data_IF_336405829637
#
_entry.id   IF_336405829637
#
_cell.length_a   1.000
_cell.length_b   1.000
_cell.length_c   1.000
_cell.angle_alpha   90.00
_cell.angle_beta   90.00
_cell.angle_gamma   90.00
#
_symmetry.space_group_name_H-M   'P 1'
#
loop_
_entity.id
_entity.type
_entity.pdbx_description
1 polymer ?
#
# COMPACT_ATOMS: atom_id res chain seq x y z
N UNK A 1 -5.06 9.06 -9.23
CA UNK A 1 -6.21 8.89 -7.79
C UNK A 1 -5.66 8.92 -6.97
N UNK A 2 -6.81 9.66 -6.03
CA UNK A 2 -6.03 9.64 -4.32
C UNK A 2 -6.26 8.50 -3.69
N UNK A 3 -5.53 7.68 -2.95
CA UNK A 3 -5.76 6.60 -2.01
C UNK A 3 -5.59 7.13 -0.82
N UNK A 4 -6.18 7.61 0.13
CA UNK A 4 -6.18 8.40 1.55
C UNK A 4 -5.73 6.84 2.51
N UNK A 5 -6.08 5.64 2.02
CA UNK A 5 -5.85 4.41 3.23
C UNK A 5 -4.33 4.52 3.13
N UNK A 6 -3.84 4.84 2.12
CA UNK A 6 -1.97 4.52 1.98
C UNK A 6 -1.25 5.43 2.97
N UNK A 7 -1.92 7.00 3.14
CA UNK A 7 -1.24 7.42 4.15
C UNK A 7 -1.79 6.58 5.77
N UNK A 8 -2.93 6.52 5.84
CA UNK A 8 -3.33 6.06 7.09
C UNK A 8 -2.39 4.83 7.76
N UNK A 9 -2.69 3.65 6.52
CA UNK A 9 -2.07 2.40 6.99
C UNK A 9 -0.82 2.74 7.61
N UNK A 10 0.16 3.43 6.50
CA UNK A 10 1.16 3.87 7.40
C UNK A 10 1.14 4.95 8.50
N UNK A 11 0.65 5.53 9.07
CA UNK A 11 0.68 6.51 10.01
C UNK A 11 0.20 5.63 11.17
N UNK A 12 -0.63 4.52 11.46
CA UNK A 12 -1.41 3.23 11.99
C UNK A 12 -0.36 2.59 12.61
N UNK A 13 0.93 2.15 11.61
CA UNK A 13 2.02 1.47 12.01
C UNK A 13 3.57 2.04 12.39
N UNK A 14 3.23 3.54 12.27
CA UNK A 14 4.07 4.52 12.77
C UNK A 14 5.14 4.43 11.93
N UNK A 15 5.20 4.74 10.68
CA UNK A 15 6.35 4.46 9.47
C UNK A 15 6.30 5.73 9.12
N UNK A 16 7.07 6.42 8.61
CA UNK A 16 7.61 7.55 7.61
C UNK A 16 7.84 7.33 6.22
N UNK A 17 7.59 7.81 5.50
CA UNK A 17 7.48 7.41 3.90
C UNK A 17 8.41 7.30 3.74
N UNK A 18 9.91 7.89 4.14
CA UNK A 18 11.10 7.26 3.37
C UNK A 18 11.20 5.65 3.73
N UNK A 19 10.79 5.12 5.25
CA UNK A 19 10.96 3.75 5.35
C UNK A 19 10.25 2.61 5.09
N UNK A 20 8.72 3.18 3.98
CA UNK A 20 7.94 3.02 3.39
C UNK A 20 8.51 2.66 1.70
N UNK A 21 9.50 3.36 1.62
CA UNK A 21 9.86 3.84 0.08
C UNK A 21 11.06 3.34 0.06
N UNK A 22 11.95 2.89 1.32
CA UNK A 22 12.76 1.77 1.40
C UNK A 22 12.16 0.58 1.00
N UNK A 23 11.42 -0.06 1.88
CA UNK A 23 10.43 -0.79 1.84
C UNK A 23 10.08 -1.79 0.30
N UNK A 24 9.25 -0.93 -0.31
CA UNK A 24 9.28 -0.44 -2.22
C UNK A 24 10.46 -0.17 -3.09
N UNK A 25 11.81 0.30 -2.54
CA UNK A 25 12.85 0.01 -3.14
C UNK A 25 12.61 0.80 -4.34
N UNK A 26 11.74 2.01 -3.65
CA UNK A 26 11.71 3.21 -4.72
C UNK A 26 12.43 4.39 -3.88
N UNK A 27 12.52 5.89 -4.74
CA UNK A 27 12.66 6.91 -4.03
C UNK A 27 11.23 7.83 -3.14
N UNK A 28 11.83 8.15 -1.84
CA UNK A 28 10.75 9.01 -1.45
C UNK A 28 9.45 10.00 -1.84
N UNK A 29 10.61 10.35 -2.95
CA UNK A 29 9.87 11.38 -3.82
C UNK A 29 8.58 10.55 -4.41
N UNK A 30 8.85 9.41 -5.20
CA UNK A 30 7.98 8.43 -5.63
C UNK A 30 7.15 8.07 -4.77
N UNK A 31 7.27 7.75 -4.00
CA UNK A 31 6.03 7.02 -3.33
C UNK A 31 5.51 8.13 -2.50
N UNK A 32 5.64 9.86 -2.29
CA UNK A 32 5.12 10.59 -1.70
C UNK A 32 4.02 11.16 -2.77
N UNK A 33 4.47 10.67 -4.06
CA UNK A 33 2.87 11.05 -5.35
C UNK A 33 2.04 9.83 -5.45
N UNK A 34 2.26 9.15 -5.00
CA UNK A 34 1.46 7.68 -4.34
C UNK A 34 0.51 8.76 -3.45
N UNK A 35 1.02 9.18 -2.23
CA UNK A 35 0.23 9.37 -0.99
C UNK A 35 -1.05 10.55 -1.74
N UNK A 36 -0.47 11.54 -2.10
CA UNK A 36 -0.78 12.57 -2.67
C UNK A 36 -1.74 12.71 -3.92
N UNK A 37 -1.75 11.34 -4.71
CA UNK A 37 -2.59 11.24 -5.94
C UNK A 37 -2.03 11.86 -7.06
N UNK A 38 -0.73 12.50 -7.06
CA UNK A 38 0.03 12.53 -8.47
C UNK A 38 0.41 11.24 -9.18
N UNK A 39 0.55 10.50 -8.96
CA UNK A 39 0.68 8.95 -9.72
C UNK A 39 0.08 8.21 -8.66
N UNK A 40 -0.23 6.76 -10.22
CA UNK A 40 -0.91 6.08 -9.71
C UNK A 40 0.15 4.96 -8.96
N UNK A 41 -0.72 4.08 -7.75
CA UNK A 41 0.51 3.23 -7.41
C UNK A 41 0.10 2.17 -8.44
N UNK A 42 1.62 1.33 -8.74
CA UNK A 42 1.38 0.47 -9.10
C UNK A 42 1.15 -0.44 -8.42
N UNK A 43 0.39 -1.98 -9.55
CA UNK A 43 -0.15 -3.29 -8.52
C UNK A 43 0.97 -3.69 -8.24
N UNK A 44 2.32 -3.88 -8.10
CA UNK A 44 2.89 -5.08 -7.83
C UNK A 44 3.46 -4.42 -6.41
N UNK A 45 3.58 -2.94 -6.26
CA UNK A 45 3.53 -2.15 -4.98
C UNK A 45 2.41 -2.03 -3.83
N UNK A 46 1.40 -1.88 -4.74
CA UNK A 46 0.02 -2.24 -4.08
C UNK A 46 -0.37 -3.18 -3.23
N UNK A 47 0.30 -4.24 -3.65
CA UNK A 47 0.04 -5.71 -3.35
C UNK A 47 1.13 -5.80 -2.13
N UNK A 48 2.29 -5.57 -2.21
CA UNK A 48 3.29 -5.36 -1.41
C UNK A 48 2.85 -4.57 -0.16
N UNK A 49 1.69 -3.59 -0.25
CA UNK A 49 1.99 -2.78 1.10
C UNK A 49 0.91 -3.63 1.69
N UNK A 50 0.13 -4.05 0.66
CA UNK A 50 -1.08 -5.00 1.60
C UNK A 50 -0.65 -6.00 2.11
N UNK A 51 0.37 -6.92 1.73
CA UNK A 51 1.20 -7.68 2.53
C UNK A 51 1.78 -6.96 4.02
N UNK A 52 2.25 -5.96 3.31
CA UNK A 52 2.99 -5.06 4.80
C UNK A 52 1.99 -4.73 6.04
N UNK A 53 1.01 -4.62 5.87
CA UNK A 53 -0.06 -3.61 6.48
C UNK A 53 -1.28 -4.92 6.92
N UNK A 54 -0.95 -6.29 6.38
CA UNK A 54 -1.53 -7.63 6.56
C UNK A 54 -3.56 -6.85 6.67
N UNK A 55 -3.90 -6.25 5.32
CA UNK A 55 -4.51 -6.18 4.56
C UNK A 55 -4.86 -6.70 3.17
N UNK A 56 -6.03 -6.32 2.33
CA UNK A 56 -5.82 -6.19 0.69
C UNK A 56 -5.47 -4.87 0.47
N UNK A 57 -5.69 -5.70 -1.65
CA UNK A 57 -5.31 -4.04 -2.04
C UNK A 57 -6.57 -3.26 -2.33
N UNK A 58 -7.91 -4.68 -2.23
CA UNK A 58 -9.65 -4.05 -2.60
C UNK A 58 -9.53 -2.46 -1.53
N UNK A 59 -9.12 -2.82 0.38
CA UNK A 59 -9.13 -1.95 1.30
C UNK A 59 -8.67 -0.66 0.59
N UNK A 60 -7.10 -1.23 0.65
CA UNK A 60 -6.16 0.09 0.51
C UNK A 60 -6.71 1.08 -0.96
N UNK A 61 -7.28 0.55 -1.94
CA UNK A 61 -7.58 1.32 -2.71
C UNK A 61 -9.46 2.05 -2.80
N UNK A 62 -9.73 1.23 -1.79
CA UNK A 62 -11.21 1.85 -1.51
C UNK A 62 -12.31 1.06 -1.96
N UNK A 63 -11.71 0.14 -2.37
CA UNK A 63 -13.32 -1.03 -2.62
C UNK A 63 -13.59 -1.62 -1.88
N UNK A 64 -13.72 -1.57 -0.90
CA UNK A 64 -14.41 -2.03 0.51
C UNK A 64 -14.02 -1.69 1.65
N UNK A 65 -14.30 -1.64 2.83
CA UNK A 65 -14.06 -1.36 4.17
C UNK A 65 -13.54 -2.15 5.15
N UNK A 66 -13.63 -3.58 4.77
CA UNK A 66 -13.13 -4.59 5.50
C UNK A 66 -11.80 -4.56 5.27
N UNK A 67 -10.75 -4.49 6.22
CA UNK A 67 -9.22 -4.39 6.25
C UNK A 67 -8.65 -5.44 7.12
N UNK A 68 -9.60 -7.09 6.39
CA UNK A 68 -9.08 -7.95 6.13
C UNK A 68 -8.04 -8.49 5.15
N UNK A 69 -7.21 -9.18 5.36
CA UNK A 69 -6.61 -9.89 3.91
C UNK A 69 -7.15 -10.28 3.52
N UNK A 70 -6.77 -10.92 2.55
CA UNK A 70 -7.35 -12.04 1.70
C UNK A 70 -7.19 -13.34 2.08
N UNK A 71 -7.41 -14.31 1.81
CA UNK A 71 -6.52 -15.75 2.01
C UNK A 71 -5.92 -15.62 0.85
N UNK A 72 -4.43 -15.86 0.99
CA UNK A 72 -3.52 -15.46 -0.03
C UNK A 72 -3.42 -17.41 -0.77
N UNK A 73 -3.91 -16.82 -2.22
CA UNK A 73 -3.45 -18.12 -2.88
C UNK A 73 -1.96 -18.53 -3.05
N UNK A 74 -1.58 -19.84 -2.67
CA UNK A 74 -0.41 -20.14 -2.90
C UNK A 74 0.35 -20.10 -4.45
N UNK A 75 1.58 -19.84 -4.28
CA UNK A 75 1.92 -20.43 -5.80
C UNK A 75 1.59 -21.51 -6.08
N UNK A 76 1.49 -22.27 -7.32
CA UNK A 76 1.01 -23.51 -7.88
C UNK A 76 2.29 -24.17 -7.41
N UNK A 77 2.24 -25.42 -7.06
CA UNK A 77 3.29 -26.07 -6.41
C UNK A 77 3.26 -27.57 -7.15
#
# INVERSE_FOLDING_TARGET
>A
MYYPRLRDLREDQELKQKEVAIILGIDQRVYSNYETGKREIPTHHAIRLAVLYHTSTDYILGLTDNPAPYERKRAKS
#
